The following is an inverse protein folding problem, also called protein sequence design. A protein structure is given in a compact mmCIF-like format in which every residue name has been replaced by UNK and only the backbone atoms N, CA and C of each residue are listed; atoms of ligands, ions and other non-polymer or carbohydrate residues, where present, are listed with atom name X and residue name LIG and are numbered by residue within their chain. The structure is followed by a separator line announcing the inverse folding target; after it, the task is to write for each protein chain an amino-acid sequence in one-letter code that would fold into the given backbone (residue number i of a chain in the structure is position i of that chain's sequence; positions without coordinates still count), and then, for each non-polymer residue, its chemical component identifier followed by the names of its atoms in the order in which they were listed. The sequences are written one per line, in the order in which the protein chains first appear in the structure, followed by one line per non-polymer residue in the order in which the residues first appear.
data_IF_205748130099
#
_entry.id   IF_205748130099
#
_cell.length_a   1.000
_cell.length_b   1.000
_cell.length_c   1.000
_cell.angle_alpha   90.00
_cell.angle_beta   90.00
_cell.angle_gamma   90.00
#
_symmetry.space_group_name_H-M   'P 1'
#
loop_
_entity.id
_entity.type
_entity.pdbx_description
1 polymer ?
#
# COMPACT_ATOMS: atom_id res chain seq x y z
N UNK A 1 -42.61 3.30 -2.86
CA UNK A 1 -41.87 4.31 -3.68
C UNK A 1 -41.15 4.23 -3.06
N UNK A 2 -39.86 4.47 -3.67
CA UNK A 2 -38.44 4.83 -2.73
C UNK A 2 -38.04 6.45 -2.07
N UNK A 3 -37.67 6.65 -1.23
CA UNK A 3 -37.62 7.71 -0.57
C UNK A 3 -36.36 8.44 -1.44
N UNK A 4 -35.47 9.41 -2.12
CA UNK A 4 -34.80 10.13 -2.03
C UNK A 4 -34.31 11.04 -0.80
N UNK A 5 -33.18 10.74 -0.09
CA UNK A 5 -32.94 11.55 0.98
C UNK A 5 -31.81 12.21 0.50
N UNK A 6 -32.14 13.37 0.00
CA UNK A 6 -31.59 14.43 -0.41
C UNK A 6 -30.40 15.05 0.93
N UNK A 7 -29.11 14.65 0.94
CA UNK A 7 -28.38 15.13 1.80
C UNK A 7 -28.44 16.87 1.88
N UNK A 8 -29.28 17.95 2.51
CA UNK A 8 -28.71 19.39 2.21
C UNK A 8 -27.72 20.26 2.92
N UNK A 9 -26.42 20.56 2.86
CA UNK A 9 -25.70 20.63 2.90
C UNK A 9 -25.98 22.10 3.72
N UNK A 10 -26.12 22.06 4.89
CA UNK A 10 -26.38 23.62 5.57
C UNK A 10 -24.73 24.63 5.39
N UNK A 11 -25.67 25.38 4.63
CA UNK A 11 -24.86 27.01 4.31
C UNK A 11 -25.60 27.98 3.19
N UNK A 12 -25.34 28.82 2.97
CA UNK A 12 -25.89 29.59 1.74
C UNK A 12 -25.27 28.72 0.79
N UNK A 13 -26.82 28.70 -0.44
CA UNK A 13 -26.17 28.21 -1.64
C UNK A 13 -24.99 28.83 -2.60
N UNK A 14 -24.03 28.01 -3.45
CA UNK A 14 -22.97 28.82 -3.40
C UNK A 14 -23.40 29.30 -4.80
N UNK A 15 -22.83 30.48 -5.55
CA UNK A 15 -23.60 31.08 -6.57
C UNK A 15 -23.21 30.21 -7.66
N UNK A 16 -24.24 29.95 -8.84
CA UNK A 16 -24.08 28.85 -10.37
C UNK A 16 -22.80 29.83 -10.85
N UNK A 17 -21.67 28.50 -11.06
CA UNK A 17 -20.51 28.80 -11.79
C UNK A 17 -20.72 29.07 -13.49
N UNK A 18 -20.35 30.13 -13.65
CA UNK A 18 -20.53 30.72 -15.28
C UNK A 18 -19.23 30.24 -15.40
N UNK A 19 -19.24 29.11 -16.58
CA UNK A 19 -18.37 28.61 -17.75
C UNK A 19 -18.18 29.81 -18.79
N UNK A 20 -17.30 30.28 -18.53
CA UNK A 20 -17.02 31.26 -19.65
C UNK A 20 -16.38 30.44 -21.47
N UNK A 21 -16.22 30.87 -22.32
CA UNK A 21 -15.29 30.40 -23.47
C UNK A 21 -13.50 30.37 -23.12
N UNK A 22 -13.42 31.55 -22.12
CA UNK A 22 -12.22 31.51 -21.51
C UNK A 22 -11.61 30.61 -20.40
N UNK A 23 -12.85 29.89 -19.98
CA UNK A 23 -12.08 28.87 -18.74
C UNK A 23 -11.30 27.74 -18.58
N UNK A 24 -10.71 27.69 -19.97
CA UNK A 24 -9.94 26.52 -20.82
C UNK A 24 -8.61 26.93 -20.10
N UNK A 25 -8.30 28.59 -20.18
CA UNK A 25 -6.94 29.03 -19.59
C UNK A 25 -6.50 29.44 -17.83
N UNK A 26 -7.86 28.80 -17.34
CA UNK A 26 -7.59 28.43 -15.48
C UNK A 26 -7.24 27.35 -15.55
N UNK A 27 -5.56 27.18 -15.34
CA UNK A 27 -4.98 26.50 -14.94
C UNK A 27 -4.88 26.68 -13.42
N UNK A 28 -5.69 26.02 -12.56
CA UNK A 28 -5.79 25.30 -10.84
C UNK A 28 -3.94 25.77 -10.62
N UNK A 29 -3.82 26.48 -9.76
CA UNK A 29 -2.60 26.32 -9.21
C UNK A 29 -2.22 25.11 -9.02
N UNK A 30 -1.24 24.96 -9.15
CA UNK A 30 -0.65 23.43 -8.83
C UNK A 30 -0.46 23.61 -7.45
N UNK A 31 -1.23 23.35 -6.36
CA UNK A 31 -0.58 23.26 -4.85
C UNK A 31 0.29 22.87 -4.83
N UNK A 32 1.12 23.87 -4.10
CA UNK A 32 2.60 23.59 -4.30
C UNK A 32 2.98 22.31 -3.81
N UNK A 33 3.49 21.63 -4.64
CA UNK A 33 3.96 20.40 -4.27
C UNK A 33 5.68 19.93 -3.80
N UNK A 34 4.67 20.68 -2.37
CA UNK A 34 5.78 20.99 -1.33
C UNK A 34 6.44 19.34 -1.22
N UNK A 35 7.73 18.99 -1.26
CA UNK A 35 7.71 17.79 -1.25
C UNK A 35 6.90 16.45 -1.83
N UNK A 36 7.59 15.27 -1.98
CA UNK A 36 7.42 13.95 -2.32
C UNK A 36 7.40 13.97 -1.14
N UNK A 37 6.42 14.14 -0.20
CA UNK A 37 5.98 13.24 0.56
C UNK A 37 5.78 11.57 0.48
N UNK A 38 7.22 11.26 1.16
CA UNK A 38 7.66 10.23 0.31
C UNK A 38 6.43 8.95 1.01
N UNK A 39 5.69 8.96 0.09
CA UNK A 39 4.05 7.97 0.10
C UNK A 39 4.44 6.85 -0.01
N UNK A 40 4.52 6.31 1.61
CA UNK A 40 4.69 5.09 2.29
C UNK A 40 3.69 4.35 1.32
N UNK A 41 4.04 2.94 0.66
CA UNK A 41 3.50 2.10 -0.13
C UNK A 41 1.82 1.87 0.93
N UNK A 42 0.82 1.88 0.38
CA UNK A 42 -0.17 1.14 1.36
C UNK A 42 -0.09 0.12 0.93
N UNK A 43 -0.30 -0.80 1.44
CA UNK A 43 -0.91 -2.44 1.28
C UNK A 43 -1.99 -2.94 1.19
N UNK A 44 -2.74 -2.92 0.31
CA UNK A 44 -4.21 -3.52 0.65
C UNK A 44 -4.19 -5.09 -0.15
N UNK A 45 -4.67 -5.77 1.53
CA UNK A 45 -4.97 -7.14 0.98
C UNK A 45 -6.45 -7.50 0.32
N UNK A 46 -6.35 -7.75 -1.02
CA UNK A 46 -7.70 -8.38 -1.92
C UNK A 46 -8.41 -9.37 -1.03
N UNK A 47 -7.95 -9.90 -0.34
CA UNK A 47 -8.22 -11.71 0.04
C UNK A 47 -7.93 -11.87 1.49
N UNK A 48 -8.72 -12.93 2.35
CA UNK A 48 -8.31 -12.77 4.11
C UNK A 48 -7.28 -13.83 4.02
N UNK A 49 -6.24 -13.79 4.78
CA UNK A 49 -4.96 -13.68 5.63
C UNK A 49 -5.23 -15.57 5.74
N UNK A 50 -4.92 -16.80 5.09
CA UNK A 50 -4.95 -18.22 5.46
C UNK A 50 -4.66 -19.08 6.80
N UNK A 51 -5.06 -18.93 7.59
CA UNK A 51 -4.40 -20.07 8.90
C UNK A 51 -3.69 -20.94 8.35
N UNK A 52 -2.52 -21.55 8.58
CA UNK A 52 -1.98 -23.05 8.39
C UNK A 52 -1.35 -23.56 9.81
N UNK A 53 -1.94 -24.56 10.08
CA UNK A 53 -1.70 -25.65 11.27
C UNK A 53 -0.46 -26.38 10.81
N UNK A 54 0.19 -26.37 11.59
CA UNK A 54 1.59 -27.48 10.87
C UNK A 54 2.48 -28.26 12.48
N UNK A 55 2.60 -29.64 12.35
CA UNK A 55 3.91 -29.96 13.23
C UNK A 55 5.28 -29.10 13.47
N UNK A 56 5.91 -29.09 14.46
CA UNK A 56 6.92 -28.36 15.09
C UNK A 56 8.48 -28.62 13.86
N UNK A 57 7.73 -30.04 13.64
CA UNK A 57 8.93 -30.56 12.55
C UNK A 57 8.76 -30.29 10.94
N UNK A 58 7.31 -29.87 10.45
CA UNK A 58 7.78 -29.15 9.47
C UNK A 58 7.84 -28.28 9.46
N UNK A 59 7.69 -27.41 10.36
CA UNK A 59 7.56 -25.76 10.13
C UNK A 59 8.51 -25.72 9.30
N UNK A 60 9.91 -25.78 9.19
CA UNK A 60 10.60 -24.99 8.57
C UNK A 60 10.37 -25.13 6.95
N UNK A 61 10.48 -26.50 7.14
CA UNK A 61 10.08 -26.90 5.46
C UNK A 61 8.87 -26.50 4.85
N UNK A 62 8.02 -25.83 5.59
CA UNK A 62 6.84 -25.21 5.35
C UNK A 62 6.80 -23.62 5.21
N UNK A 63 7.34 -22.99 5.87
CA UNK A 63 8.00 -21.58 5.64
C UNK A 63 8.74 -21.70 4.38
N UNK A 64 9.60 -22.62 4.36
CA UNK A 64 10.50 -22.31 3.28
C UNK A 64 9.83 -22.56 1.64
N UNK A 65 9.42 -23.37 1.57
CA UNK A 65 7.67 -23.47 0.70
C UNK A 65 7.48 -22.80 0.42
N UNK A 66 6.66 -21.69 1.05
CA UNK A 66 6.10 -20.45 1.02
C UNK A 66 6.59 -19.13 0.88
N UNK A 67 7.79 -18.94 1.77
CA UNK A 67 8.51 -17.55 1.13
C UNK A 67 9.59 -17.39 -0.16
N UNK A 68 9.73 -18.92 -0.36
CA UNK A 68 11.09 -18.90 -1.13
C UNK A 68 12.54 -18.97 -1.01
N UNK A 69 12.29 -18.92 -0.11
CA UNK A 69 13.87 -18.63 0.86
C UNK A 69 14.47 -20.51 0.83
N UNK A 70 15.84 -20.39 -0.16
CA UNK A 70 16.73 -21.76 -0.06
C UNK A 70 16.97 -21.71 1.54
N UNK A 71 17.14 -23.34 1.50
CA UNK A 71 17.41 -23.16 2.65
C UNK A 71 18.96 -23.10 2.98
N UNK A 72 19.84 -21.90 3.96
CA UNK A 72 20.58 -21.93 4.21
C UNK A 72 21.37 -23.10 4.82
N UNK A 73 21.88 -24.06 3.35
CA UNK A 73 22.39 -25.17 3.80
C UNK A 73 24.22 -24.18 4.39
N UNK A 74 24.38 -24.76 5.01
CA UNK A 74 25.68 -23.65 6.07
C UNK A 74 26.60 -22.99 4.93
N UNK A 75 26.89 -21.85 4.74
CA UNK A 75 28.08 -21.06 4.51
C UNK A 75 28.62 -21.33 5.76
N UNK A 76 28.65 -22.72 6.28
CA UNK A 76 30.20 -22.87 6.93
C UNK A 76 31.56 -22.50 6.24
N UNK A 77 31.53 -20.88 6.29
CA UNK A 77 33.01 -20.54 6.26
C UNK A 77 33.57 -20.96 7.08
N UNK A 78 34.42 -21.88 6.99
CA UNK A 78 35.40 -22.59 7.29
C UNK A 78 36.64 -21.56 8.44
N UNK A 79 36.48 -21.18 9.32
CA UNK A 79 36.78 -20.37 10.38
C UNK A 79 37.98 -21.71 10.62
N UNK A 80 39.02 -21.70 9.30
CA UNK A 80 40.55 -22.18 9.93
C UNK A 80 41.47 -21.19 9.98
N UNK A 81 42.09 -21.24 11.49
CA UNK A 81 42.72 -20.33 11.49
C UNK A 81 44.01 -20.18 11.24
N UNK A 82 44.95 -19.15 11.18
CA UNK A 82 46.13 -19.09 10.42
C UNK A 82 47.39 -19.47 11.51
N UNK A 83 48.44 -18.95 11.63
CA UNK A 83 49.64 -18.69 10.73
C UNK A 83 50.33 -18.95 10.09
N UNK A 84 51.09 -17.82 8.90
CA UNK A 84 52.60 -18.02 8.86
C UNK A 84 52.66 -16.74 8.41
#
# INVERSE_FOLDING_TARGET
MPSSSGRVLQGPEPPPLKVGKDSWRVKKPAASRGEHERRVPVVVYLHTPKVIHTSPQDFMSLVQRLTGKPSASGSSRCSTAGPD
#
